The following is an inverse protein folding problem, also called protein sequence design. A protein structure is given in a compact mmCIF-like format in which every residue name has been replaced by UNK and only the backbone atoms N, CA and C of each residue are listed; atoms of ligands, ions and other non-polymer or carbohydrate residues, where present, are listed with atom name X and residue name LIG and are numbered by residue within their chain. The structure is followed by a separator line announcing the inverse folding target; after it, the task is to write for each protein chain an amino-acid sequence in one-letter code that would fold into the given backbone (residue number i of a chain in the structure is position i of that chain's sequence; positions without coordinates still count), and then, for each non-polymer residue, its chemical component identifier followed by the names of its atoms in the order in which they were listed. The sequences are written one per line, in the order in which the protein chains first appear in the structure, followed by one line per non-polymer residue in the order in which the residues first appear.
data_IF_160159695475
#
_entry.id   IF_160159695475
#
_cell.length_a   1.000
_cell.length_b   1.000
_cell.length_c   1.000
_cell.angle_alpha   90.00
_cell.angle_beta   90.00
_cell.angle_gamma   90.00
#
_symmetry.space_group_name_H-M   'P 1'
#
loop_
_entity.id
_entity.type
_entity.pdbx_description
1 polymer ?
#
# COMPACT_ATOMS: atom_id res chain seq x y z
N UNK A 1 -17.05 12.23 12.12
CA UNK A 1 -16.83 10.64 12.58
C UNK A 1 -16.27 10.42 13.87
N UNK A 2 -16.28 9.83 14.66
CA UNK A 2 -16.07 9.38 16.15
C UNK A 2 -15.47 8.05 16.48
N UNK A 3 -14.55 7.59 16.71
CA UNK A 3 -14.08 6.51 17.19
C UNK A 3 -13.85 6.20 18.24
N UNK A 4 -14.60 5.41 19.55
CA UNK A 4 -14.37 5.52 21.21
C UNK A 4 -13.04 4.23 21.49
N UNK A 5 -11.74 5.30 21.98
CA UNK A 5 -11.01 4.22 22.70
C UNK A 5 -11.34 3.68 24.01
N UNK A 6 -10.98 2.87 24.39
CA UNK A 6 -11.42 1.86 26.00
C UNK A 6 -9.87 1.39 26.56
N UNK A 7 -10.08 1.46 27.92
CA UNK A 7 -8.92 1.13 28.79
C UNK A 7 -7.69 0.77 28.01
N UNK A 8 -7.23 -0.42 27.36
CA UNK A 8 -5.91 -0.40 26.97
C UNK A 8 -5.60 -0.21 25.55
N UNK A 9 -6.22 0.47 25.01
CA UNK A 9 -6.50 0.61 23.57
C UNK A 9 -5.72 2.94 23.86
N UNK A 10 -6.46 3.26 25.05
CA UNK A 10 -5.80 4.38 25.25
C UNK A 10 -4.42 4.62 25.46
N UNK A 11 -4.20 3.83 26.16
CA UNK A 11 -2.54 3.62 26.56
C UNK A 11 -1.59 2.94 25.21
N UNK A 12 -2.47 2.28 24.51
CA UNK A 12 -1.92 1.78 23.01
C UNK A 12 -1.11 3.32 22.26
N UNK A 13 -2.58 3.63 21.68
CA UNK A 13 -2.79 4.34 20.87
C UNK A 13 -2.35 6.01 20.81
N UNK A 14 -2.40 6.34 22.43
CA UNK A 14 -2.32 7.82 22.37
C UNK A 14 -1.18 8.49 22.43
N UNK A 15 0.06 7.97 22.09
CA UNK A 15 1.08 8.60 21.21
C UNK A 15 1.05 8.49 20.67
N UNK A 16 0.29 8.13 18.92
CA UNK A 16 0.20 8.31 18.00
C UNK A 16 -1.12 8.80 17.39
N UNK A 17 -1.91 9.25 18.42
CA UNK A 17 -3.42 9.96 18.11
C UNK A 17 -2.83 11.89 18.50
N UNK A 18 -1.69 12.52 17.95
CA UNK A 18 -1.14 13.70 18.46
C UNK A 18 -1.93 14.91 17.29
N UNK A 19 -2.35 15.97 18.02
CA UNK A 19 -2.90 16.83 17.02
C UNK A 19 -1.99 17.12 15.79
N UNK A 20 -2.68 17.38 14.53
CA UNK A 20 -2.17 17.62 13.31
C UNK A 20 -0.99 16.22 12.95
N UNK A 21 -1.17 15.56 13.19
CA UNK A 21 -0.22 13.87 12.90
C UNK A 21 -1.45 13.51 11.89
N UNK A 22 -0.64 13.00 10.89
CA UNK A 22 -0.88 11.98 9.59
C UNK A 22 -0.96 10.59 9.83
N UNK A 23 -1.88 9.99 10.29
CA UNK A 23 -2.18 8.30 10.75
C UNK A 23 -2.84 7.96 9.68
N UNK A 24 -2.40 6.27 9.06
CA UNK A 24 -3.15 5.50 8.81
C UNK A 24 -4.13 4.23 9.74
N UNK A 25 -5.13 4.26 9.67
CA UNK A 25 -5.78 3.56 10.82
C UNK A 25 -6.04 1.80 10.27
N UNK A 26 -5.80 1.03 10.90
CA UNK A 26 -6.41 -0.64 10.65
C UNK A 26 -7.23 -0.99 11.83
N UNK A 27 -8.59 -1.46 11.36
CA UNK A 27 -9.19 -1.98 12.57
C UNK A 27 -10.35 -2.57 11.82
N UNK A 28 -11.09 -3.21 12.78
CA UNK A 28 -12.61 -4.23 12.28
C UNK A 28 -13.92 -3.78 12.56
N UNK A 29 -14.66 -4.25 11.98
CA UNK A 29 -15.98 -3.43 12.45
C UNK A 29 -16.54 -5.22 12.96
N UNK A 30 -16.80 -4.69 14.41
CA UNK A 30 -17.28 -5.91 15.14
C UNK A 30 -18.69 -4.93 16.25
N UNK A 31 -19.26 -6.47 17.15
CA UNK A 31 -20.27 -5.90 17.88
C UNK A 31 -19.64 -5.27 19.20
N UNK A 32 -19.94 -3.98 19.59
CA UNK A 32 -19.63 -3.45 20.83
C UNK A 32 -19.27 -4.28 21.82
N UNK A 33 -20.34 -5.19 22.25
CA UNK A 33 -20.10 -5.44 23.13
C UNK A 33 -21.14 -7.32 23.04
N UNK A 34 -20.26 -8.56 23.65
CA UNK A 34 -21.06 -9.50 23.59
C UNK A 34 -22.23 -9.59 23.76
N UNK A 35 -23.30 -10.19 23.25
CA UNK A 35 -24.93 -10.22 23.48
C UNK A 35 -24.85 -12.29 23.61
N UNK A 36 -25.61 -12.57 25.01
CA UNK A 36 -25.84 -13.69 24.82
C UNK A 36 -26.93 -14.70 23.72
N UNK A 37 -26.87 -15.27 23.13
CA UNK A 37 -27.76 -15.99 22.59
C UNK A 37 -29.34 -15.92 23.00
N UNK A 38 -29.97 -15.90 24.31
CA UNK A 38 -30.83 -15.19 24.78
C UNK A 38 -30.89 -14.35 24.74
N UNK A 39 -30.33 -13.01 25.03
CA UNK A 39 -30.64 -11.55 25.04
C UNK A 39 -30.99 -11.23 23.54
N UNK A 40 -29.96 -11.79 22.67
CA UNK A 40 -30.29 -11.70 21.40
C UNK A 40 -31.80 -11.88 20.80
N UNK A 41 -32.41 -12.43 21.29
CA UNK A 41 -33.78 -12.75 21.01
C UNK A 41 -34.62 -12.40 21.50
N UNK A 42 -34.42 -11.35 22.73
CA UNK A 42 -35.58 -10.28 22.93
C UNK A 42 -35.07 -9.35 22.55
N UNK A 43 -34.00 -8.86 22.78
CA UNK A 43 -33.25 -7.29 22.75
C UNK A 43 -32.41 -7.13 21.11
N UNK A 44 -32.65 -8.26 20.40
CA UNK A 44 -32.08 -8.18 18.95
C UNK A 44 -30.23 -8.25 18.57
N UNK A 45 -29.84 -7.70 17.49
CA UNK A 45 -28.21 -8.14 18.13
C UNK A 45 -27.60 -6.52 18.42
N UNK A 46 -26.38 -6.99 19.29
CA UNK A 46 -26.00 -5.61 19.45
C UNK A 46 -25.57 -4.65 18.34
N UNK A 47 -25.14 -3.39 18.85
CA UNK A 47 -24.82 -2.27 17.54
C UNK A 47 -23.83 -2.58 17.59
N UNK A 48 -23.00 -2.50 15.98
CA UNK A 48 -21.27 -2.00 15.97
C UNK A 48 -21.04 -1.36 16.13
N UNK A 49 -19.53 -1.55 16.26
CA UNK A 49 -18.67 -0.82 16.24
C UNK A 49 -17.09 -0.44 15.62
N UNK A 50 -16.38 0.40 15.43
CA UNK A 50 -14.97 0.09 14.88
C UNK A 50 -14.20 0.06 15.88
N UNK A 51 -13.28 -1.21 16.28
CA UNK A 51 -12.03 -1.30 16.91
C UNK A 51 -10.84 -1.43 16.30
N UNK A 52 -9.96 0.08 16.72
CA UNK A 52 -8.51 -0.03 16.12
C UNK A 52 -8.23 -1.08 16.45
N UNK A 53 -7.02 -1.55 15.57
CA UNK A 53 -6.29 -2.63 15.26
C UNK A 53 -4.64 -2.08 15.00
N UNK A 54 -4.90 -1.57 14.62
CA UNK A 54 -3.22 -0.77 14.48
C UNK A 54 -3.39 0.46 14.03
N UNK A 55 -2.54 1.51 14.47
CA UNK A 55 -2.11 3.13 13.80
C UNK A 55 -0.57 3.27 13.37
N UNK A 56 -0.36 3.53 12.48
CA UNK A 56 1.07 3.89 11.67
C UNK A 56 0.66 5.55 10.74
N UNK A 57 1.93 6.19 11.44
CA UNK A 57 2.14 7.44 10.85
C UNK A 57 2.14 7.12 9.20
N UNK A 58 1.65 7.62 8.72
CA UNK A 58 1.26 8.03 7.06
C UNK A 58 2.62 7.90 6.35
N UNK A 59 4.17 8.88 6.94
CA UNK A 59 5.06 8.18 6.22
C UNK A 59 5.67 7.22 6.32
N UNK A 60 5.39 6.19 7.05
CA UNK A 60 5.85 4.94 7.20
C UNK A 60 4.92 3.54 6.60
N UNK A 61 3.78 4.46 6.46
CA UNK A 61 3.00 3.33 5.84
C UNK A 61 3.25 2.49 4.16
N UNK A 62 4.44 2.96 3.56
CA UNK A 62 5.05 2.46 2.02
C UNK A 62 6.47 1.85 2.64
N UNK A 63 7.12 2.37 3.90
CA UNK A 63 8.12 1.02 4.76
C UNK A 63 7.49 0.52 5.13
N UNK A 64 6.19 0.06 6.31
CA UNK A 64 5.61 -1.20 6.62
C UNK A 64 5.07 -1.81 5.91
N UNK A 65 4.45 -1.41 4.59
CA UNK A 65 3.70 -2.36 3.83
C UNK A 65 4.15 -2.51 2.88
N UNK A 66 5.12 -1.58 1.83
CA UNK A 66 5.34 -2.21 0.60
C UNK A 66 6.86 -3.16 0.52
N UNK A 67 7.16 -4.04 -0.12
CA UNK A 67 8.47 -4.69 0.05
C UNK A 67 8.82 -4.21 -0.95
N UNK A 68 8.65 -3.78 -2.55
CA UNK A 68 9.07 -3.82 -3.49
C UNK A 68 7.97 -2.78 -4.36
N UNK A 69 8.09 -2.73 -5.67
CA UNK A 69 7.27 -2.48 -6.95
C UNK A 69 7.64 -3.24 -7.92
N UNK A 70 6.61 -4.29 -8.76
CA UNK A 70 6.81 -4.44 -9.97
C UNK A 70 6.58 -3.92 -11.12
N UNK A 71 7.23 -3.48 -12.08
CA UNK A 71 6.95 -2.71 -13.34
C UNK A 71 6.69 -4.38 -14.27
N UNK A 72 5.78 -4.11 -15.19
CA UNK A 72 5.75 -4.97 -16.71
C UNK A 72 5.83 -4.25 -17.90
N UNK A 73 6.51 -4.94 -18.35
CA UNK A 73 7.13 -4.49 -20.26
C UNK A 73 7.13 -5.49 -20.90
N UNK A 74 6.86 -4.83 -21.91
CA UNK A 74 6.17 -5.93 -23.13
C UNK A 74 7.64 -5.64 -24.36
N UNK A 75 8.18 -6.79 -24.67
CA UNK A 75 9.14 -6.30 -25.92
C UNK A 75 8.74 -5.43 -26.97
N UNK A 76 7.05 -5.28 -27.80
CA UNK A 76 7.07 -4.23 -28.51
C UNK A 76 6.72 -2.53 -28.11
N UNK A 77 6.85 -2.99 -26.61
CA UNK A 77 7.27 -1.11 -26.15
C UNK A 77 8.22 -0.70 -25.94
N UNK A 78 9.66 -1.90 -26.71
CA UNK A 78 11.08 -1.60 -26.13
C UNK A 78 11.50 -0.65 -27.31
N UNK A 79 11.67 0.39 -27.38
CA UNK A 79 12.09 1.92 -27.85
C UNK A 79 13.14 2.54 -27.30
N UNK A 80 14.12 3.22 -28.37
CA UNK A 80 14.69 3.92 -27.47
C UNK A 80 14.31 5.35 -26.91
N UNK A 81 13.14 5.74 -27.27
CA UNK A 81 12.76 6.87 -26.42
C UNK A 81 11.59 6.38 -25.00
N UNK A 82 10.89 5.18 -24.84
CA UNK A 82 10.54 4.65 -23.78
C UNK A 82 11.67 4.17 -22.70
N UNK A 83 12.68 3.99 -23.24
CA UNK A 83 13.74 3.62 -22.29
C UNK A 83 14.69 4.74 -21.54
N UNK A 84 14.25 5.81 -22.84
CA UNK A 84 15.11 7.25 -22.02
C UNK A 84 14.48 7.74 -21.02
N UNK A 85 12.74 7.73 -21.22
CA UNK A 85 12.38 8.41 -20.23
C UNK A 85 11.90 7.47 -18.96
N UNK A 86 11.60 6.54 -19.07
CA UNK A 86 11.36 5.35 -17.71
C UNK A 86 12.80 5.65 -17.01
N UNK A 87 13.82 5.56 -17.45
CA UNK A 87 15.44 5.57 -17.12
C UNK A 87 15.50 7.54 -15.87
N UNK A 88 14.70 8.44 -17.01
CA UNK A 88 14.56 9.28 -16.36
C UNK A 88 13.51 9.60 -15.22
N UNK A 89 12.65 9.03 -15.62
CA UNK A 89 11.58 8.93 -14.59
C UNK A 89 11.78 8.22 -13.33
N UNK A 90 12.40 7.22 -13.18
CA UNK A 90 12.99 6.36 -12.45
C UNK A 90 14.34 7.08 -10.98
N UNK A 91 15.25 7.51 -12.32
CA UNK A 91 15.88 8.65 -11.53
C UNK A 91 15.91 10.16 -11.08
N UNK A 92 14.68 10.47 -11.53
CA UNK A 92 13.81 11.62 -10.87
C UNK A 92 13.43 11.49 -9.53
N UNK A 93 12.86 10.68 -9.44
CA UNK A 93 11.79 9.60 -8.26
C UNK A 93 12.92 8.73 -7.34
N UNK A 94 13.81 8.97 -6.88
CA UNK A 94 14.86 8.30 -6.01
C UNK A 94 14.30 7.87 -4.60
N UNK A 95 14.05 6.79 -4.02
CA UNK A 95 13.44 6.37 -3.13
C UNK A 95 14.35 4.91 -2.02
N UNK A 96 13.37 4.44 -1.60
CA UNK A 96 13.79 3.54 -0.60
C UNK A 96 13.21 1.91 -1.22
N UNK A 97 11.65 1.94 -1.97
CA UNK A 97 11.56 0.53 -2.25
C UNK A 97 12.36 0.31 -3.58
N UNK A 98 12.57 -1.24 -3.38
CA UNK A 98 13.21 -1.85 -4.61
C UNK A 98 12.06 -2.38 -5.85
N UNK A 99 13.02 -1.94 -6.74
CA UNK A 99 12.03 -2.09 -8.09
C UNK A 99 12.58 -3.56 -8.87
N UNK A 100 11.40 -4.35 -9.22
CA UNK A 100 11.58 -5.37 -10.20
C UNK A 100 10.87 -5.08 -11.25
N UNK A 101 11.50 -5.72 -12.31
CA UNK A 101 10.85 -5.46 -13.93
C UNK A 101 10.69 -6.71 -14.30
N UNK A 102 9.05 -7.04 -15.10
CA UNK A 102 9.47 -8.13 -15.69
C UNK A 102 9.21 -7.81 -17.05
N UNK A 103 10.05 -8.72 -18.23
CA UNK A 103 10.29 -8.04 -19.78
C UNK A 103 9.57 -9.34 -19.98
N UNK A 104 8.28 -9.21 -20.48
CA UNK A 104 7.25 -10.50 -21.24
C UNK A 104 7.56 -10.23 -23.24
N UNK A 105 8.24 -11.39 -23.55
CA UNK A 105 8.16 -11.05 -25.07
C UNK A 105 7.23 -12.26 -25.64
N UNK A 106 5.57 -11.29 -26.27
CA UNK A 106 4.94 -12.23 -26.74
C UNK A 106 5.03 -13.39 -28.01
N UNK A 107 6.36 -12.77 -28.70
CA UNK A 107 6.33 -14.05 -29.95
C UNK A 107 7.59 -15.40 -29.21
N UNK A 108 8.16 -15.25 -28.28
CA UNK A 108 8.77 -15.90 -27.98
C UNK A 108 8.25 -16.72 -26.89
N UNK A 109 7.03 -16.16 -25.97
CA UNK A 109 6.90 -16.31 -24.74
C UNK A 109 7.44 -16.18 -23.61
N UNK A 110 8.61 -16.09 -23.80
CA UNK A 110 9.88 -15.37 -23.07
C UNK A 110 9.34 -14.52 -21.84
N UNK A 111 9.05 -14.75 -20.32
CA UNK A 111 8.99 -13.62 -19.44
C UNK A 111 10.57 -13.98 -18.40
N UNK A 112 11.40 -12.54 -18.28
CA UNK A 112 12.21 -12.65 -18.23
C UNK A 112 12.30 -11.75 -16.72
N UNK A 113 12.22 -11.80 -15.46
CA UNK A 113 12.62 -10.84 -14.27
C UNK A 113 14.19 -10.05 -14.23
N UNK A 114 13.88 -8.95 -13.93
CA UNK A 114 15.09 -8.32 -13.98
C UNK A 114 14.92 -7.86 -12.29
N UNK A 115 15.08 -8.19 -11.49
CA UNK A 115 15.39 -8.11 -10.04
C UNK A 115 16.15 -7.27 -9.74
N UNK A 116 16.01 -5.54 -9.36
CA UNK A 116 17.15 -4.47 -9.39
C UNK A 116 17.50 -4.35 -7.53
N UNK A 117 18.46 -4.65 -7.28
CA UNK A 117 18.97 -4.11 -6.17
C UNK A 117 19.40 -2.67 -5.91
N UNK A 118 19.97 -1.96 -6.90
CA UNK A 118 20.67 -0.95 -7.23
C UNK A 118 19.16 0.35 -7.82
N UNK A 119 18.35 0.12 -8.42
CA UNK A 119 17.38 1.08 -8.48
C UNK A 119 16.09 1.05 -7.83
N UNK A 120 16.02 2.13 -6.59
CA UNK A 120 15.61 2.04 -5.36
C UNK A 120 14.51 3.70 -5.66
N UNK A 121 12.68 3.30 -5.66
CA UNK A 121 12.17 4.47 -6.25
C UNK A 121 11.28 4.78 -4.37
N UNK A 122 10.98 6.22 -4.81
CA UNK A 122 9.90 6.87 -3.98
C UNK A 122 8.42 6.10 -4.55
N UNK A 123 7.61 5.76 -4.00
CA UNK A 123 6.17 5.21 -4.66
C UNK A 123 5.32 6.75 -4.03
N UNK A 124 5.08 7.53 -5.16
CA UNK A 124 4.56 9.05 -5.03
C UNK A 124 3.66 8.81 -6.18
N UNK A 125 2.74 10.04 -5.74
CA UNK A 125 1.93 10.26 -7.11
C UNK A 125 2.20 10.24 -8.64
N UNK A 126 3.86 11.30 -8.32
CA UNK A 126 4.10 12.04 -10.04
C UNK A 126 4.98 10.39 -10.40
N UNK A 127 5.37 9.53 -9.24
CA UNK A 127 5.91 8.38 -10.13
C UNK A 127 5.08 7.95 -10.75
N UNK A 128 4.21 7.47 -9.98
CA UNK A 128 3.02 6.76 -10.41
C UNK A 128 2.13 7.06 -11.89
N UNK A 129 2.00 8.90 -11.61
CA UNK A 129 1.43 9.08 -12.83
C UNK A 129 2.34 9.11 -14.35
N UNK A 130 3.73 9.87 -13.76
CA UNK A 130 4.49 8.94 -15.16
C UNK A 130 4.98 7.65 -15.15
N UNK A 131 3.98 6.26 -15.07
CA UNK A 131 4.03 5.44 -15.28
C UNK A 131 2.89 5.02 -15.35
N UNK A 132 1.76 5.85 -15.39
CA UNK A 132 0.86 5.68 -16.26
C UNK A 132 0.89 6.10 -18.00
N UNK A 133 1.21 7.80 -18.07
CA UNK A 133 1.69 8.37 -19.27
C UNK A 133 2.55 7.87 -19.84
N UNK A 134 3.65 6.53 -19.40
CA UNK A 134 4.17 5.88 -20.34
C UNK A 134 3.37 4.37 -20.45
N UNK A 135 2.20 4.24 -20.06
CA UNK A 135 1.71 2.90 -20.21
C UNK A 135 2.56 1.71 -19.55
N UNK A 136 2.84 1.89 -18.32
CA UNK A 136 3.50 1.20 -17.93
C UNK A 136 2.48 0.40 -16.85
N UNK A 137 2.40 -0.71 -17.06
CA UNK A 137 1.41 -1.57 -15.88
C UNK A 137 2.49 -1.43 -14.94
N UNK A 138 1.91 -1.55 -13.48
CA UNK A 138 2.91 -1.70 -12.58
C UNK A 138 2.14 -2.45 -11.28
N UNK A 139 2.35 -3.65 -10.47
CA UNK A 139 1.70 -3.96 -9.29
C UNK A 139 3.18 -3.58 -7.99
N UNK A 140 2.03 -3.08 -6.82
CA UNK A 140 3.03 -3.26 -5.13
C UNK A 140 3.23 -4.29 -4.76
N UNK A 141 4.61 -4.97 -4.51
CA UNK A 141 4.66 -6.25 -3.85
C UNK A 141 4.44 -5.74 -2.43
N UNK A 142 3.30 -6.32 -2.03
CA UNK A 142 3.32 -6.58 -0.21
C UNK A 142 4.18 -7.30 0.24
N UNK A 143 4.59 -6.21 2.28
CA UNK A 143 5.03 -7.25 2.54
C UNK A 143 4.38 -8.17 3.60
#
# INVERSE_FOLDING_TARGET
YEIALSGKDIDTFKGNLTQNSEIYIEGKIEEKYFRKPEDRKEKGDPPFDFKIKKIIHLGNVIETYIKGLALYVSTPMLNSSFRKDLVRLIKENKGSVPLTMFLFDPETRFNIEFLSRKFKVAVTMPFIDGLKALNVRYSVVKK
#
